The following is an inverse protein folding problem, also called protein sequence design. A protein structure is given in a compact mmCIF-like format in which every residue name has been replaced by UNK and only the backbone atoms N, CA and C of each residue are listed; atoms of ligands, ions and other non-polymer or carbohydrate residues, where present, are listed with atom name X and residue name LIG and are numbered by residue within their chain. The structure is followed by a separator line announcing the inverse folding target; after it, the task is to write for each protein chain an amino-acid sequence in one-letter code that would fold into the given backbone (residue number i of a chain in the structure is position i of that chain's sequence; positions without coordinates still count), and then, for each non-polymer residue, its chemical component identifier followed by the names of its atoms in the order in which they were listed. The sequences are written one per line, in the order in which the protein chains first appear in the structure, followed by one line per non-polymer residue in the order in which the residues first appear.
data_IF_920393574241
#
_entry.id   IF_920393574241
#
_cell.length_a   1.000
_cell.length_b   1.000
_cell.length_c   1.000
_cell.angle_alpha   90.00
_cell.angle_beta   90.00
_cell.angle_gamma   90.00
#
_symmetry.space_group_name_H-M   'P 1'
#
loop_
_entity.id
_entity.type
_entity.pdbx_description
1 polymer ?
#
# COMPACT_ATOMS: atom_id res chain seq x y z
N UNK A 1 19.06 -9.42 17.74
CA UNK A 1 19.57 -10.23 16.58
C UNK A 1 19.41 -9.16 15.28
N UNK A 2 20.49 -9.19 14.38
CA UNK A 2 20.59 -8.46 13.38
C UNK A 2 20.15 -8.68 12.02
N UNK A 3 19.36 -7.70 11.47
CA UNK A 3 18.63 -7.40 9.98
C UNK A 3 19.77 -7.82 9.02
N UNK A 4 19.27 -8.36 7.99
CA UNK A 4 20.12 -8.80 7.04
C UNK A 4 20.11 -7.55 6.41
N UNK A 5 21.17 -6.85 5.60
CA UNK A 5 21.13 -5.31 5.16
C UNK A 5 20.93 -5.23 3.81
N UNK A 6 19.87 -4.70 3.18
CA UNK A 6 19.76 -4.13 1.86
C UNK A 6 20.93 -4.08 0.62
N UNK A 7 19.93 -5.01 -0.56
CA UNK A 7 21.02 -4.82 -1.21
C UNK A 7 21.42 -6.78 -2.65
N UNK A 8 20.43 -7.32 -2.53
CA UNK A 8 20.27 -7.98 -3.45
C UNK A 8 19.09 -8.68 -3.30
N UNK A 9 18.14 -8.07 -3.89
CA UNK A 9 16.90 -9.39 -4.34
C UNK A 9 16.74 -9.06 -6.13
N UNK A 10 17.59 -10.43 -6.25
CA UNK A 10 17.46 -10.55 -7.86
C UNK A 10 17.03 -12.31 -7.36
N UNK A 11 15.70 -12.34 -7.57
CA UNK A 11 15.50 -14.16 -8.10
C UNK A 11 15.72 -14.01 -9.67
N UNK A 12 17.39 -14.37 -9.76
CA UNK A 12 16.97 -14.43 -11.81
C UNK A 12 17.52 -16.02 -11.63
N UNK A 13 15.93 -16.73 -11.10
CA UNK A 13 15.72 -18.10 -11.59
C UNK A 13 14.39 -18.26 -12.44
N UNK A 14 14.89 -18.61 -13.66
CA UNK A 14 14.00 -18.93 -14.52
C UNK A 14 13.28 -20.49 -13.92
N UNK A 15 13.48 -21.17 -13.41
CA UNK A 15 13.31 -22.29 -13.46
C UNK A 15 12.86 -23.13 -11.32
N UNK A 16 12.24 -22.24 -11.21
CA UNK A 16 11.45 -22.15 -10.03
C UNK A 16 9.92 -22.45 -10.40
N UNK A 17 9.14 -23.56 -10.27
CA UNK A 17 8.16 -24.43 -10.34
C UNK A 17 7.18 -23.34 -10.32
N UNK A 18 7.15 -22.40 -11.60
CA UNK A 18 6.04 -21.08 -11.64
C UNK A 18 4.54 -22.43 -12.27
N UNK A 19 3.35 -21.66 -10.93
CA UNK A 19 2.40 -22.48 -11.68
C UNK A 19 1.67 -22.84 -13.19
N UNK A 20 1.25 -23.93 -13.62
CA UNK A 20 1.37 -24.01 -14.86
C UNK A 20 0.37 -23.05 -15.53
N UNK A 21 -0.47 -21.95 -15.27
CA UNK A 21 -1.30 -20.76 -15.69
C UNK A 21 -1.85 -19.48 -14.39
N UNK A 22 -2.09 -18.63 -15.11
CA UNK A 22 -2.53 -17.29 -13.90
C UNK A 22 -3.71 -18.06 -13.42
N UNK A 23 -4.82 -19.09 -13.75
CA UNK A 23 -5.63 -18.93 -12.55
C UNK A 23 -4.45 -20.05 -11.83
N UNK A 24 -4.28 -20.61 -11.68
CA UNK A 24 -3.64 -22.06 -10.98
C UNK A 24 -3.06 -21.06 -10.09
N UNK A 25 -1.69 -19.38 -10.34
CA UNK A 25 -1.68 -18.74 -9.81
C UNK A 25 -1.93 -18.35 -8.88
N UNK A 26 -3.21 -17.24 -9.33
CA UNK A 26 -4.31 -16.97 -8.26
C UNK A 26 -4.82 -17.66 -7.08
N UNK A 27 -4.79 -19.11 -7.55
CA UNK A 27 -5.20 -19.72 -6.44
C UNK A 27 -4.11 -20.03 -5.37
N UNK A 28 -3.12 -20.25 -6.23
CA UNK A 28 -1.16 -19.96 -4.69
C UNK A 28 -1.89 -18.96 -3.99
N UNK A 29 -1.70 -17.38 -4.58
CA UNK A 29 -1.89 -16.54 -4.24
C UNK A 29 -2.19 -16.33 -2.93
N UNK A 30 -3.63 -16.81 -3.90
CA UNK A 30 -4.78 -16.35 -2.44
C UNK A 30 -4.85 -17.35 -1.21
N UNK A 31 -4.06 -18.33 -1.49
CA UNK A 31 -3.97 -19.37 -0.25
C UNK A 31 -2.32 -18.79 0.49
N UNK A 32 -1.48 -18.72 -0.13
CA UNK A 32 -0.33 -17.56 0.33
C UNK A 32 -0.79 -16.41 1.48
N UNK A 33 -2.12 -15.40 1.19
CA UNK A 33 -2.41 -14.48 1.89
C UNK A 33 -3.10 -14.82 2.80
N UNK A 34 -3.91 -15.73 3.17
CA UNK A 34 -4.40 -16.67 4.17
C UNK A 34 -3.31 -16.98 4.79
N UNK A 35 -1.94 -18.04 4.58
CA UNK A 35 -0.99 -18.31 5.30
C UNK A 35 -0.58 -17.19 6.09
N UNK A 36 0.50 -16.09 5.36
CA UNK A 36 0.76 -14.56 5.70
C UNK A 36 0.04 -13.61 6.84
N UNK A 37 -1.07 -14.36 6.77
CA UNK A 37 -2.06 -13.34 7.60
C UNK A 37 -2.02 -13.86 8.60
N UNK A 38 -1.87 -15.14 9.23
CA UNK A 38 -1.42 -15.68 10.52
C UNK A 38 -0.40 -14.88 11.15
N UNK A 39 0.74 -14.92 10.27
CA UNK A 39 1.75 -13.88 11.38
C UNK A 39 1.01 -12.54 11.56
N UNK A 40 0.88 -11.57 10.82
CA UNK A 40 -0.03 -10.44 11.14
C UNK A 40 -0.47 -10.76 12.17
N UNK A 41 -1.52 -11.30 12.04
CA UNK A 41 -2.79 -11.96 13.52
C UNK A 41 -1.79 -11.99 14.95
N UNK A 42 -0.65 -13.10 14.90
CA UNK A 42 0.28 -12.99 15.70
C UNK A 42 1.51 -12.27 16.50
N UNK A 43 1.39 -11.13 15.42
CA UNK A 43 2.15 -9.59 15.47
C UNK A 43 1.27 -8.81 16.65
N UNK A 44 0.03 -8.94 16.21
CA UNK A 44 -1.22 -7.82 16.88
C UNK A 44 -1.60 -9.04 18.49
N UNK A 45 -1.55 -10.05 18.53
CA UNK A 45 -1.38 -10.98 20.03
C UNK A 45 0.16 -10.44 20.63
N UNK A 46 0.97 -10.57 19.91
CA UNK A 46 2.55 -10.19 20.44
C UNK A 46 2.06 -8.61 21.02
N UNK A 47 1.58 -7.22 20.37
CA UNK A 47 1.30 -6.11 20.96
C UNK A 47 0.33 -6.29 22.21
N UNK A 48 0.02 -6.88 22.98
CA UNK A 48 -1.23 -6.92 24.13
C UNK A 48 -2.50 -5.54 24.25
N UNK A 49 -2.44 -5.43 22.83
CA UNK A 49 -3.43 -4.15 22.43
C UNK A 49 -4.71 -4.31 23.32
N UNK A 50 -5.07 -3.19 24.07
CA UNK A 50 -6.54 -2.99 24.88
C UNK A 50 -7.39 -3.17 23.36
N UNK A 51 -8.33 -4.15 24.24
CA UNK A 51 -9.46 -4.46 23.44
C UNK A 51 -9.86 -4.12 21.91
N UNK A 52 -10.61 -2.76 22.20
CA UNK A 52 -11.08 -2.29 21.29
C UNK A 52 -9.65 -2.15 19.93
N UNK A 53 -8.49 -2.12 20.22
CA UNK A 53 -8.01 -1.97 19.46
C UNK A 53 -7.31 -3.01 18.74
N UNK A 54 -7.60 -3.93 19.32
CA UNK A 54 -7.45 -5.52 18.89
C UNK A 54 -8.61 -6.24 18.26
N UNK A 55 -9.58 -5.80 18.59
CA UNK A 55 -10.75 -5.83 17.42
C UNK A 55 -10.62 -5.26 16.27
N UNK A 56 -10.20 -4.12 16.15
CA UNK A 56 -10.62 -3.17 15.18
C UNK A 56 -9.52 -3.36 14.06
N UNK A 57 -7.91 -3.86 14.91
CA UNK A 57 -6.85 -4.22 13.75
C UNK A 57 -7.26 -5.75 13.21
N UNK A 58 -7.62 -6.94 14.22
CA UNK A 58 -8.14 -8.10 13.33
C UNK A 58 -9.48 -8.06 12.27
N UNK A 59 -10.09 -6.89 12.49
CA UNK A 59 -11.59 -6.71 11.38
C UNK A 59 -10.92 -6.20 10.20
N UNK A 60 -9.69 -5.14 10.59
CA UNK A 60 -9.58 -4.76 9.12
C UNK A 60 -8.43 -5.29 8.75
N UNK A 61 -7.12 -6.15 9.32
CA UNK A 61 -6.95 -7.73 8.66
C UNK A 61 -7.80 -8.18 7.96
N UNK A 62 -8.88 -9.18 8.28
CA UNK A 62 -9.71 -9.93 7.87
C UNK A 62 -10.68 -8.94 6.63
N UNK A 63 -11.00 -7.79 7.01
CA UNK A 63 -11.13 -7.25 5.87
C UNK A 63 -10.60 -6.89 4.69
N UNK A 64 -9.10 -7.07 4.65
CA UNK A 64 -7.96 -6.82 3.77
C UNK A 64 -8.17 -7.97 2.72
N UNK A 65 -7.82 -8.93 3.94
CA UNK A 65 -7.85 -10.22 3.43
C UNK A 65 -8.65 -10.87 2.27
N UNK A 66 -9.92 -10.28 2.60
CA UNK A 66 -11.14 -10.59 1.99
C UNK A 66 -11.21 -9.82 0.21
N UNK A 67 -11.23 -8.91 0.60
CA UNK A 67 -10.51 -7.68 -0.93
C UNK A 67 -9.76 -8.51 -1.60
N UNK A 68 -8.54 -8.34 -0.79
CA UNK A 68 -7.48 -9.04 -1.82
C UNK A 68 -7.50 -10.13 -2.54
N UNK A 69 -8.41 -11.22 -1.71
CA UNK A 69 -8.55 -12.31 -2.55
C UNK A 69 -9.46 -12.05 -3.53
N UNK A 70 -10.72 -11.52 -3.00
CA UNK A 70 -11.22 -11.27 -4.43
C UNK A 70 -10.91 -10.37 -5.60
N UNK A 71 -10.15 -9.10 -5.18
CA UNK A 71 -9.04 -8.98 -6.08
C UNK A 71 -8.31 -9.65 -7.22
N UNK A 72 -8.17 -10.71 -6.56
CA UNK A 72 -6.45 -11.78 -7.11
C UNK A 72 -7.37 -12.53 -7.76
N UNK A 73 -8.87 -12.93 -7.52
CA UNK A 73 -9.47 -13.65 -8.07
C UNK A 73 -10.44 -13.36 -9.53
N UNK A 74 -10.42 -11.56 -9.75
CA UNK A 74 -11.97 -11.11 -10.51
C UNK A 74 -10.47 -10.50 -11.56
N UNK A 75 -9.52 -9.52 -11.25
CA UNK A 75 -8.90 -8.48 -11.58
C UNK A 75 -7.50 -8.82 -12.60
N UNK A 76 -6.29 -9.29 -11.97
CA UNK A 76 -5.00 -9.61 -12.56
C UNK A 76 -5.28 -10.66 -13.77
N UNK A 77 -4.83 -10.15 -14.86
CA UNK A 77 -4.98 -11.35 -16.04
C UNK A 77 -3.16 -11.71 -16.59
N UNK A 78 -2.36 -11.33 -15.73
CA UNK A 78 -1.28 -11.52 -16.15
C UNK A 78 -0.52 -11.85 -14.82
N UNK A 79 0.32 -12.65 -14.22
CA UNK A 79 1.26 -13.61 -13.34
C UNK A 79 1.65 -11.84 -12.21
N UNK A 80 2.59 -10.95 -13.34
CA UNK A 80 3.02 -9.61 -12.95
C UNK A 80 1.48 -8.47 -11.93
N UNK A 81 0.36 -9.07 -12.95
CA UNK A 81 -1.04 -8.38 -12.42
C UNK A 81 -1.09 -8.82 -11.14
N UNK A 82 -1.19 -9.82 -11.21
CA UNK A 82 -1.18 -11.16 -9.70
C UNK A 82 -0.19 -10.35 -8.57
N UNK A 83 1.30 -10.53 -8.71
CA UNK A 83 2.17 -10.40 -7.83
C UNK A 83 1.67 -8.79 -7.35
N UNK A 84 1.57 -8.10 -8.35
CA UNK A 84 1.06 -6.58 -7.81
C UNK A 84 0.12 -6.24 -6.77
N UNK A 85 -0.96 -7.38 -6.96
CA UNK A 85 -2.73 -7.05 -6.61
C UNK A 85 -1.81 -8.05 -4.55
N UNK A 86 -1.07 -9.10 -4.60
CA UNK A 86 -0.98 -9.71 -3.58
C UNK A 86 0.13 -8.83 -2.99
N UNK A 87 1.35 -8.59 -3.19
CA UNK A 87 2.01 -7.61 -2.66
C UNK A 87 1.50 -6.10 -1.86
N UNK A 88 0.07 -5.80 -2.28
CA UNK A 88 -0.48 -4.97 -1.99
C UNK A 88 -1.14 -5.57 -0.82
N UNK A 89 -1.82 -6.21 -0.87
CA UNK A 89 -2.67 -6.64 0.34
C UNK A 89 -1.62 -7.07 1.31
N UNK A 90 -0.26 -7.49 1.14
CA UNK A 90 0.18 -7.96 2.17
C UNK A 90 0.80 -6.33 2.84
N UNK A 91 1.33 -5.43 1.91
CA UNK A 91 1.46 -4.04 2.41
C UNK A 91 0.25 -3.79 3.94
N UNK A 92 -0.81 -3.85 3.25
CA UNK A 92 -2.21 -3.50 3.71
C UNK A 92 -2.61 -4.11 5.05
N UNK A 93 -2.35 -5.99 5.15
CA UNK A 93 -2.08 -6.50 6.11
C UNK A 93 -0.72 -5.34 7.13
N UNK A 94 -0.03 -5.27 6.74
CA UNK A 94 1.06 -4.82 7.09
C UNK A 94 0.73 -3.41 8.56
N UNK A 95 0.39 -2.59 7.43
CA UNK A 95 -0.14 -0.93 7.63
C UNK A 95 -1.39 -1.21 8.82
N UNK A 96 -2.48 -2.18 8.85
CA UNK A 96 -3.62 -2.87 9.97
C UNK A 96 -2.84 -2.95 10.99
N UNK A 97 -1.70 -3.62 11.02
CA UNK A 97 -1.10 -4.46 12.07
C UNK A 97 -0.44 -3.46 12.45
N UNK A 98 0.31 -2.45 12.30
CA UNK A 98 1.10 -1.67 12.70
C UNK A 98 0.06 -0.39 13.26
N UNK A 99 -1.78 -0.52 12.39
CA UNK A 99 -2.65 0.36 13.19
C UNK A 99 -2.26 1.83 12.75
N UNK A 100 -3.07 2.90 13.16
CA UNK A 100 -3.15 3.88 12.80
C UNK A 100 -3.06 5.37 13.75
N UNK A 101 -2.09 5.30 13.88
CA UNK A 101 -2.00 6.40 15.40
C UNK A 101 -2.72 7.81 15.42
N UNK A 102 -2.49 8.19 14.11
CA UNK A 102 -3.41 9.50 13.41
C UNK A 102 -3.75 8.81 12.08
N UNK A 103 -4.78 10.28 12.09
CA UNK A 103 -5.68 10.31 10.81
C UNK A 103 -5.16 10.33 9.30
N UNK A 104 -5.23 9.17 8.62
CA UNK A 104 -4.52 9.47 7.04
C UNK A 104 -5.11 8.69 6.65
N UNK A 105 -5.48 8.99 4.88
CA UNK A 105 -6.29 8.75 3.93
C UNK A 105 -5.75 8.86 2.56
N UNK A 106 -6.15 8.16 1.62
CA UNK A 106 -5.52 8.33 0.72
C UNK A 106 -6.61 7.83 -0.48
N UNK A 107 -7.19 8.85 -1.44
CA UNK A 107 -7.62 8.64 -2.34
C UNK A 107 -7.94 9.12 -3.66
N UNK A 108 -8.38 7.97 -4.36
CA UNK A 108 -8.39 8.04 -6.33
C UNK A 108 -10.26 8.29 -6.46
N UNK A 109 -10.87 8.85 -7.30
CA UNK A 109 -11.80 9.11 -7.05
C UNK A 109 -12.94 8.71 -5.92
N UNK A 110 -12.82 9.74 -4.85
CA UNK A 110 -12.93 9.59 -3.16
C UNK A 110 -13.03 8.23 -2.96
N UNK A 111 -12.66 6.81 -3.65
CA UNK A 111 -12.34 5.64 -2.81
C UNK A 111 -10.90 5.55 -2.58
N UNK A 112 -10.71 4.85 -1.40
CA UNK A 112 -9.36 4.46 -0.73
C UNK A 112 -8.99 2.77 -0.52
N UNK A 113 -8.04 2.50 -0.65
CA UNK A 113 -7.29 1.16 -1.08
C UNK A 113 -7.61 0.41 -2.19
N UNK A 114 -8.57 0.17 -2.61
CA UNK A 114 -9.08 -0.55 -3.96
C UNK A 114 -9.71 -0.04 -4.69
N UNK A 115 -9.15 0.26 -6.01
CA UNK A 115 -10.33 1.54 -6.64
C UNK A 115 -9.90 1.34 -8.36
N UNK A 116 -10.60 2.39 -8.83
CA UNK A 116 -10.72 2.00 -10.73
C UNK A 116 -10.17 3.65 -11.13
N UNK A 117 -9.43 3.08 -12.01
CA UNK A 117 -9.53 4.64 -12.61
C UNK A 117 -9.14 4.33 -14.06
N UNK A 118 -9.13 5.41 -15.14
CA UNK A 118 -8.78 5.53 -16.52
C UNK A 118 -7.27 5.58 -16.72
N UNK A 119 -6.94 5.01 -17.62
CA UNK A 119 -5.27 5.78 -17.90
C UNK A 119 -5.92 7.17 -18.36
N UNK A 120 -4.43 7.64 -17.76
CA UNK A 120 -4.30 9.43 -18.01
C UNK A 120 -3.49 10.30 -16.62
N UNK A 121 -3.62 11.19 -16.42
CA UNK A 121 -3.08 11.78 -14.79
C UNK A 121 -4.12 11.58 -13.77
N UNK A 122 -3.71 10.38 -12.97
CA UNK A 122 -5.00 10.22 -11.74
C UNK A 122 -4.76 11.09 -11.17
N UNK A 123 -5.57 11.95 -10.44
CA UNK A 123 -5.55 12.49 -9.05
C UNK A 123 -5.58 11.89 -7.96
N UNK A 124 -4.84 12.04 -7.19
CA UNK A 124 -4.47 10.90 -5.95
C UNK A 124 -4.67 12.13 -4.63
N UNK A 125 -5.75 12.24 -4.09
CA UNK A 125 -5.97 12.99 -2.75
C UNK A 125 -5.39 12.34 -1.63
N UNK A 126 -4.57 13.37 -0.84
CA UNK A 126 -3.72 12.54 0.47
C UNK A 126 -4.39 13.38 1.33
N UNK A 127 -4.85 13.10 2.73
CA UNK A 127 -5.81 14.01 3.53
C UNK A 127 -4.81 12.95 4.96
N UNK A 128 -4.43 14.18 5.95
CA UNK A 128 -3.86 13.54 7.46
C UNK A 128 -4.21 14.69 7.98
N UNK A 129 -4.46 14.24 9.58
CA UNK A 129 -4.12 14.95 10.42
C UNK A 129 -3.59 14.28 11.88
N UNK A 130 -2.56 15.24 12.41
CA UNK A 130 -1.54 14.85 13.23
C UNK A 130 -2.19 14.40 15.28
N UNK A 131 -2.03 14.03 16.05
CA UNK A 131 -2.62 14.13 17.26
C UNK A 131 -2.61 14.72 17.64
N UNK A 132 -3.78 15.43 18.54
CA UNK A 132 -3.43 16.82 19.66
C UNK A 132 -3.06 18.46 18.73
N UNK A 133 -1.80 18.77 18.91
CA UNK A 133 -1.19 19.95 18.20
C UNK A 133 -0.25 19.57 17.30
N UNK A 134 0.02 18.21 17.05
CA UNK A 134 1.03 17.60 16.06
C UNK A 134 0.68 17.96 14.33
N UNK A 135 1.92 18.71 13.65
CA UNK A 135 1.46 18.86 11.94
C UNK A 135 1.73 17.16 11.68
N UNK A 136 1.30 17.40 10.31
CA UNK A 136 1.79 16.29 9.07
C UNK A 136 2.23 16.78 8.00
N UNK A 137 2.92 16.02 7.61
CA UNK A 137 3.62 16.70 6.06
C UNK A 137 3.67 15.29 5.14
N UNK A 138 4.15 15.34 4.10
CA UNK A 138 4.47 14.01 3.06
C UNK A 138 5.60 13.48 3.74
N UNK A 139 5.76 12.70 3.46
CA UNK A 139 7.13 11.48 3.76
C UNK A 139 7.40 11.18 2.73
N UNK A 140 8.53 10.55 2.86
CA UNK A 140 9.95 9.53 1.82
C UNK A 140 9.46 8.26 2.31
N UNK A 141 9.50 7.32 1.34
CA UNK A 141 9.55 5.98 1.35
C UNK A 141 10.89 5.45 1.86
N UNK A 142 12.02 5.56 1.15
CA UNK A 142 13.32 5.57 1.31
C UNK A 142 14.01 7.36 0.86
N UNK A 143 14.84 6.94 1.11
CA UNK A 143 16.02 8.17 1.00
C UNK A 143 15.78 9.08 -0.15
N UNK A 144 16.11 8.90 -1.04
CA UNK A 144 15.83 9.14 -2.21
C UNK A 144 14.46 8.74 -3.39
N UNK A 145 13.45 8.34 -3.11
CA UNK A 145 12.04 7.57 -3.20
C UNK A 145 10.66 7.97 -2.10
N UNK A 146 10.31 9.09 -3.10
CA UNK A 146 9.19 9.66 -2.34
C UNK A 146 7.97 8.21 -1.99
N UNK A 147 7.77 7.81 -3.16
CA UNK A 147 6.67 6.89 -3.34
C UNK A 147 7.25 5.62 -3.56
N UNK A 148 6.82 4.10 -2.92
CA UNK A 148 6.86 3.34 -3.53
C UNK A 148 6.06 2.56 -4.63
N UNK A 149 6.11 2.00 -5.85
CA UNK A 149 5.29 2.31 -7.16
C UNK A 149 5.61 0.92 -7.43
N UNK A 150 4.83 0.02 -7.66
CA UNK A 150 4.47 -1.23 -8.15
C UNK A 150 3.35 -1.51 -9.23
N UNK A 151 3.38 -1.99 -10.37
CA UNK A 151 2.82 -1.71 -11.80
C UNK A 151 3.04 -2.50 -12.88
N UNK A 152 2.07 -2.89 -13.71
CA UNK A 152 2.53 -3.73 -14.60
C UNK A 152 2.78 -2.78 -16.07
N UNK A 153 1.97 -1.66 -16.20
CA UNK A 153 2.16 -0.60 -17.00
C UNK A 153 3.38 -0.05 -16.97
N UNK A 154 3.59 1.61 -17.72
CA UNK A 154 4.68 2.83 -16.97
C UNK A 154 4.15 3.54 -15.99
N UNK A 155 4.78 3.92 -15.02
CA UNK A 155 3.33 5.13 -14.20
C UNK A 155 4.80 6.14 -13.02
N UNK A 156 4.44 6.94 -12.98
CA UNK A 156 5.19 7.75 -11.83
C UNK A 156 4.27 8.70 -11.37
N UNK A 157 4.77 9.40 -9.85
CA UNK A 157 4.02 10.84 -9.84
C UNK A 157 5.29 12.16 -10.46
N UNK A 158 4.10 12.97 -10.16
CA UNK A 158 4.46 14.29 -10.84
C UNK A 158 5.14 15.03 -9.45
N UNK A 159 6.05 14.72 -8.99
CA UNK A 159 6.99 15.88 -8.04
C UNK A 159 7.24 16.92 -8.40
N UNK A 160 7.24 17.65 -9.17
CA UNK A 160 7.67 19.21 -9.43
C UNK A 160 7.23 20.16 -8.32
N UNK A 161 5.67 20.11 -8.16
CA UNK A 161 4.89 20.50 -7.23
C UNK A 161 4.67 19.95 -5.78
N UNK A 162 5.29 18.93 -5.02
CA UNK A 162 5.29 18.66 -3.93
C UNK A 162 5.48 19.45 -3.02
N UNK A 163 5.01 19.88 -2.04
CA UNK A 163 5.24 20.58 -1.18
C UNK A 163 5.97 19.32 0.36
N UNK A 164 6.42 20.21 0.79
CA UNK A 164 7.55 19.61 1.95
C UNK A 164 7.32 20.53 3.45
N UNK A 165 6.10 21.48 3.68
CA UNK A 165 5.39 21.98 4.38
C UNK A 165 5.04 21.28 5.69
N UNK A 166 4.75 21.84 6.44
CA UNK A 166 4.07 21.06 7.78
C UNK A 166 2.77 21.80 7.71
N UNK A 167 1.50 21.17 8.07
CA UNK A 167 0.35 21.09 8.26
C UNK A 167 -0.34 20.77 9.32
N UNK A 168 -1.34 21.48 10.39
CA UNK A 168 -1.94 20.79 10.95
C UNK A 168 -3.50 19.97 10.62
N UNK A 169 -3.65 20.49 9.00
CA UNK A 169 -4.67 19.76 8.24
C UNK A 169 -4.19 19.51 6.80
N UNK A 170 -3.11 18.60 6.64
CA UNK A 170 -2.69 18.31 5.16
C UNK A 170 -4.24 18.02 4.33
N UNK A 171 -3.90 18.11 3.11
CA UNK A 171 -4.93 18.09 2.34
C UNK A 171 -4.15 18.25 0.58
N UNK A 172 -3.57 17.50 -0.25
CA UNK A 172 -2.82 18.11 -1.00
C UNK A 172 -3.42 16.49 -2.03
N UNK A 173 -3.11 16.81 -3.11
CA UNK A 173 -3.43 16.65 -4.73
C UNK A 173 -2.43 16.03 -5.15
N UNK A 174 -1.58 15.03 -5.35
CA UNK A 174 -0.39 14.32 -5.97
C UNK A 174 -1.51 14.02 -7.47
N UNK A 175 -0.46 13.86 -8.81
CA UNK A 175 -0.46 13.38 -9.61
C UNK A 175 0.15 12.66 -10.23
N UNK A 176 -0.67 11.52 -10.15
CA UNK A 176 0.42 9.97 -10.77
C UNK A 176 -0.03 9.95 -12.23
N UNK A 177 0.97 9.63 -13.48
CA UNK A 177 0.80 10.00 -14.87
C UNK A 177 0.92 8.63 -15.06
N UNK A 178 -0.20 8.11 -15.55
CA UNK A 178 -0.76 6.20 -16.46
C UNK A 178 -0.91 7.06 -17.37
N UNK A 179 -0.70 8.05 -18.38
CA UNK A 179 -0.74 7.97 -19.68
C UNK A 179 -0.36 6.75 -20.34
N UNK A 180 1.14 6.19 -19.92
CA UNK A 180 1.42 4.71 -20.92
C UNK A 180 0.59 3.60 -20.04
N UNK A 181 -0.40 4.01 -19.23
CA UNK A 181 -1.35 2.58 -19.05
C UNK A 181 -2.29 2.15 -20.03
N UNK A 182 -2.66 1.18 -19.91
CA UNK A 182 -3.42 0.36 -20.84
C UNK A 182 -4.55 -0.39 -20.00
N UNK A 183 -5.49 -0.43 -20.33
CA UNK A 183 -6.73 -1.50 -20.05
C UNK A 183 -6.24 -2.54 -19.65
N UNK A 184 -6.36 -2.87 -18.15
CA UNK A 184 -6.27 -3.90 -17.33
C UNK A 184 -4.91 -4.06 -16.28
N UNK A 185 -3.78 -3.26 -16.69
CA UNK A 185 -2.96 -2.66 -16.21
C UNK A 185 -3.45 -2.28 -14.61
N UNK A 186 -2.60 -2.45 -13.72
CA UNK A 186 -2.56 -2.84 -12.07
C UNK A 186 -1.40 -1.74 -11.60
N UNK A 187 -1.76 -0.98 -10.82
CA UNK A 187 -0.96 -0.38 -10.16
C UNK A 187 -1.15 -0.19 -8.82
N UNK A 188 0.17 -0.49 -8.04
CA UNK A 188 0.40 -0.52 -6.55
C UNK A 188 0.39 0.68 -6.15
N UNK A 189 0.30 1.88 -5.37
CA UNK A 189 1.44 2.90 -4.57
C UNK A 189 1.09 3.15 -3.48
N UNK A 190 2.17 3.27 -2.98
CA UNK A 190 2.49 3.77 -0.46
C UNK A 190 2.70 4.98 -0.58
N UNK A 191 1.37 5.89 -0.20
CA UNK A 191 2.29 7.20 0.38
C UNK A 191 2.65 7.40 1.42
N UNK A 192 3.30 7.86 2.20
CA UNK A 192 3.76 7.80 3.73
C UNK A 192 3.23 9.40 3.80
N UNK A 193 2.69 9.35 5.21
CA UNK A 193 2.95 11.41 5.65
C UNK A 193 3.37 10.59 7.48
N UNK A 194 3.97 11.78 7.39
CA UNK A 194 5.26 12.05 8.85
C UNK A 194 3.83 12.89 9.48
N UNK A 195 3.97 12.39 11.10
CA UNK A 195 3.35 13.48 11.98
C UNK A 195 4.54 13.54 12.59
N UNK A 196 4.31 15.30 13.05
CA UNK A 196 5.57 16.14 13.54
C UNK A 196 5.10 16.99 14.61
N UNK A 197 6.09 16.73 15.60
CA UNK A 197 6.06 17.13 16.96
C UNK A 197 7.37 17.44 17.58
N UNK A 198 7.29 19.04 17.91
CA UNK A 198 8.18 19.37 18.21
C UNK A 198 8.82 19.82 17.07
N UNK A 199 8.62 19.89 15.87
CA UNK A 199 9.77 20.28 14.63
C UNK A 199 10.72 18.58 14.31
N UNK A 200 10.72 17.58 14.85
CA UNK A 200 10.93 16.64 14.60
C UNK A 200 9.50 15.38 14.46
N UNK A 201 10.26 14.29 13.36
CA UNK A 201 9.22 13.35 13.11
C UNK A 201 9.28 12.46 13.99
N UNK A 202 7.68 12.29 14.71
CA UNK A 202 7.75 11.25 15.98
C UNK A 202 6.94 9.95 15.72
N UNK A 203 6.03 9.85 14.64
CA UNK A 203 5.34 8.79 13.88
C UNK A 203 5.29 9.14 12.29
N UNK A 204 5.20 7.98 11.73
CA UNK A 204 5.48 7.72 10.79
C UNK A 204 4.25 6.78 9.89
N UNK A 205 3.70 6.91 8.79
CA UNK A 205 2.42 5.81 8.44
C UNK A 205 2.31 5.70 6.67
N UNK A 206 2.85 4.79 6.37
CA UNK A 206 2.08 4.36 4.94
C UNK A 206 0.67 3.96 4.50
N UNK A 207 0.25 4.55 3.49
CA UNK A 207 -1.39 3.79 3.06
C UNK A 207 -0.87 3.75 1.76
N UNK A 208 -1.15 2.25 1.40
CA UNK A 208 -1.32 1.47 0.10
C UNK A 208 -2.48 1.91 -0.59
N UNK A 209 -2.57 1.92 -2.01
CA UNK A 209 -3.83 1.93 -2.63
C UNK A 209 -3.57 1.15 -3.96
N UNK A 210 -4.71 0.21 -4.95
CA UNK A 210 -4.36 -0.34 -6.00
C UNK A 210 -5.12 0.23 -6.72
N UNK A 211 -5.27 0.14 -8.06
CA UNK A 211 -6.03 1.11 -9.34
C UNK A 211 -5.90 0.05 -10.23
N UNK A 212 -7.00 -0.40 -10.79
CA UNK A 212 -7.06 -1.21 -11.96
C UNK A 212 -7.64 -0.40 -13.13
N UNK A 213 -6.70 -0.49 -14.22
CA UNK A 213 -6.85 0.64 -15.36
C UNK A 213 -7.70 -0.28 -16.40
N UNK A 214 -9.26 0.62 -16.04
CA UNK A 214 -10.76 0.02 -16.96
C UNK A 214 -10.57 0.98 -18.37
#
# INVERSE_FOLDING_TARGET
MALPADGDFVPHDENSERAANVDSYRITCIDFIKDISQDYLAWVDRYKLPEEEDKKRRTEIATIIERTNEWIAKVPQTFKAVDVVMNDGIQKMAEATAGKPFQIGVFVDKKSGYTLAKPGIIDVNVKAAGRESSKTKLGSHAKEQRFRIESTGKVFFDETNVTEDESDLLDIHLKLNAEECKQRDVISFTVIVSEIQNGMEYDRRGVSTVIHIV
#
